data_IF_813061223810
#
_entry.id   IF_813061223810
#
_cell.length_a   1.000
_cell.length_b   1.000
_cell.length_c   1.000
_cell.angle_alpha   90.00
_cell.angle_beta   90.00
_cell.angle_gamma   90.00
#
_symmetry.space_group_name_H-M   'P 1'
#
loop_
_entity.id
_entity.type
_entity.pdbx_description
1 polymer ?
#
# COMPACT_ATOMS: atom_id res chain seq x y z
N UNK A 1 2.85 4.48 -20.95
CA UNK A 1 3.48 3.26 -19.83
C UNK A 1 2.69 3.51 -18.65
N UNK A 2 2.43 4.79 -18.05
CA UNK A 2 2.08 5.39 -16.77
C UNK A 2 0.29 4.66 -16.56
N UNK A 3 -0.68 4.90 -17.53
CA UNK A 3 -2.24 4.68 -17.65
C UNK A 3 -1.95 3.06 -17.19
N UNK A 4 -1.11 2.45 -18.29
CA UNK A 4 -1.26 1.21 -17.99
C UNK A 4 -1.05 0.35 -16.95
N UNK A 5 -0.05 0.79 -15.74
CA UNK A 5 0.73 0.58 -15.01
C UNK A 5 -0.58 0.90 -13.61
N UNK A 6 -1.30 2.07 -13.89
CA UNK A 6 -2.23 2.05 -12.77
C UNK A 6 -3.24 0.79 -12.87
N UNK A 7 -4.17 0.06 -14.01
CA UNK A 7 -4.74 -0.42 -14.38
C UNK A 7 -4.25 -1.32 -13.99
N UNK A 8 -2.75 -2.18 -14.05
CA UNK A 8 -2.21 -3.23 -13.43
C UNK A 8 -2.06 -3.43 -11.51
N UNK A 9 -2.03 -1.91 -11.17
CA UNK A 9 -1.75 -1.79 -9.82
C UNK A 9 -2.91 -1.79 -8.96
N UNK A 10 -4.52 -1.20 -9.74
CA UNK A 10 -5.52 -1.39 -9.60
C UNK A 10 -6.09 0.56 -8.80
N UNK A 11 -5.30 1.07 -9.40
CA UNK A 11 -5.15 2.54 -8.90
C UNK A 11 -6.48 2.90 -9.36
N UNK A 12 -6.43 4.20 -9.00
CA UNK A 12 -8.14 4.74 -9.37
C UNK A 12 -8.07 5.40 -10.74
N UNK A 13 -9.04 5.90 -11.76
CA UNK A 13 -10.09 4.89 -11.41
C UNK A 13 -10.32 3.36 -11.99
N UNK A 14 -9.12 2.58 -11.66
CA UNK A 14 -8.96 1.28 -12.47
C UNK A 14 -9.17 0.00 -11.48
N UNK A 15 -9.68 0.14 -10.39
CA UNK A 15 -9.15 -0.44 -8.79
C UNK A 15 -10.25 -1.59 -8.93
N UNK A 16 -11.53 -1.68 -9.85
CA UNK A 16 -13.07 -2.36 -9.54
C UNK A 16 -12.08 -3.89 -9.26
N UNK A 17 -11.68 -4.37 -10.26
CA UNK A 17 -11.15 -5.89 -10.69
C UNK A 17 -10.65 -6.36 -9.17
N UNK A 18 -9.72 -5.50 -8.76
CA UNK A 18 -8.99 -6.18 -7.16
C UNK A 18 -9.83 -6.51 -6.11
N UNK A 19 -10.58 -5.56 -5.45
CA UNK A 19 -11.84 -6.36 -4.49
C UNK A 19 -12.57 -7.29 -4.99
N UNK A 20 -12.73 -7.25 -6.33
CA UNK A 20 -13.69 -8.27 -6.92
C UNK A 20 -12.76 -9.47 -7.15
N UNK A 21 -11.40 -9.61 -7.74
CA UNK A 21 -10.85 -10.92 -7.22
C UNK A 21 -10.27 -11.40 -5.55
N UNK A 22 -11.36 -10.89 -5.09
CA UNK A 22 -11.36 -11.77 -3.48
C UNK A 22 -12.38 -12.85 -3.45
N UNK A 23 -13.06 -13.38 -4.42
CA UNK A 23 -13.73 -14.48 -4.18
C UNK A 23 -12.26 -15.69 -4.46
N UNK A 24 -11.11 -15.80 -5.09
CA UNK A 24 -10.43 -16.54 -5.15
C UNK A 24 -10.01 -17.28 -3.92
N UNK A 25 -9.10 -18.49 -3.88
CA UNK A 25 -8.80 -18.98 -2.97
C UNK A 25 -7.81 -18.16 -2.19
N UNK A 26 -7.65 -17.83 -0.79
CA UNK A 26 -6.57 -17.43 -0.63
C UNK A 26 -5.17 -17.62 -0.73
N UNK A 27 -4.81 -18.50 -0.80
CA UNK A 27 -3.20 -18.83 -1.42
C UNK A 27 -2.80 -17.81 -2.68
N UNK A 28 -3.82 -18.19 -3.44
CA UNK A 28 -4.17 -17.14 -4.96
C UNK A 28 -3.78 -15.55 -4.80
N UNK A 29 -5.17 -15.05 -3.82
CA UNK A 29 -4.82 -13.57 -3.27
C UNK A 29 -3.47 -13.32 -2.40
N UNK A 30 -3.05 -14.24 -1.75
CA UNK A 30 -1.61 -13.93 -1.34
C UNK A 30 -0.59 -13.57 -2.38
N UNK A 31 -0.74 -14.50 -3.08
CA UNK A 31 0.50 -14.37 -4.43
C UNK A 31 0.29 -13.63 -5.26
N UNK A 32 -1.13 -12.83 -5.68
CA UNK A 32 -1.53 -11.51 -6.50
C UNK A 32 -0.92 -10.49 -5.65
N UNK A 33 -1.61 -10.20 -4.66
CA UNK A 33 -1.15 -8.81 -3.63
C UNK A 33 0.30 -8.98 -2.95
N UNK A 34 0.35 -10.19 -3.33
CA UNK A 34 2.36 -10.34 -1.88
C UNK A 34 2.96 -9.90 -3.59
N UNK A 35 3.22 -11.17 -4.13
CA UNK A 35 4.51 -10.87 -5.15
C UNK A 35 4.17 -10.67 -6.66
N UNK A 36 3.45 -10.78 -7.28
CA UNK A 36 3.11 -10.86 -8.64
C UNK A 36 2.07 -9.62 -9.42
N UNK A 37 1.01 -9.97 -9.35
CA UNK A 37 0.17 -8.77 -10.50
C UNK A 37 -0.21 -7.21 -10.03
N UNK A 38 -0.42 -7.20 -9.20
CA UNK A 38 -0.42 -6.16 -8.85
C UNK A 38 0.72 -4.80 -8.51
N UNK A 39 2.12 -5.69 -8.62
CA UNK A 39 3.43 -4.91 -8.55
C UNK A 39 4.09 -4.23 -9.99
N UNK A 40 3.42 -5.61 -10.79
CA UNK A 40 3.82 -5.35 -12.33
C UNK A 40 3.91 -3.80 -12.35
N UNK A 41 2.74 -3.28 -12.73
CA UNK A 41 2.51 -1.82 -12.90
C UNK A 41 3.50 -0.51 -12.47
N UNK A 42 3.50 -1.24 -10.79
CA UNK A 42 4.62 0.06 -10.19
C UNK A 42 6.45 -0.45 -10.83
N UNK A 43 6.48 -2.22 -10.75
CA UNK A 43 7.66 -2.49 -11.26
C UNK A 43 8.04 -1.93 -12.69
N UNK A 44 6.59 -1.47 -13.71
CA UNK A 44 7.57 -1.24 -14.74
C UNK A 44 7.69 0.60 -15.33
N UNK A 45 6.44 1.09 -14.17
CA UNK A 45 6.43 2.36 -14.31
C UNK A 45 8.04 2.96 -14.12
N UNK A 46 8.60 2.22 -12.56
CA UNK A 46 9.82 2.68 -12.24
C UNK A 46 11.02 2.73 -13.01
N UNK A 47 10.79 1.41 -13.56
CA UNK A 47 11.88 1.06 -14.85
C UNK A 47 11.46 1.48 -15.85
N UNK A 48 10.60 2.37 -16.21
CA UNK A 48 10.46 3.53 -17.11
C UNK A 48 11.07 4.34 -17.06
N UNK A 49 10.82 5.17 -16.08
CA UNK A 49 11.90 6.63 -15.11
C UNK A 49 13.00 6.28 -15.38
N UNK A 50 13.29 5.21 -14.85
CA UNK A 50 14.54 4.81 -14.52
C UNK A 50 16.06 5.05 -16.28
N UNK A 51 15.08 3.95 -17.02
CA UNK A 51 15.24 4.18 -18.57
C UNK A 51 14.83 5.39 -19.33
N UNK A 52 14.00 6.24 -19.01
CA UNK A 52 13.81 7.35 -19.62
C UNK A 52 15.35 8.52 -19.01
N UNK A 53 15.33 9.14 -20.08
CA UNK A 53 15.85 10.72 -19.92
C UNK A 53 15.50 11.75 -19.98
N UNK A 54 15.64 12.38 -20.10
CA UNK A 54 14.47 13.45 -19.82
C UNK A 54 13.05 13.21 -19.78
N UNK A 55 12.39 13.40 -18.67
CA UNK A 55 10.74 13.12 -18.62
C UNK A 55 9.92 14.20 -18.24
N UNK A 56 9.40 14.70 -18.84
CA UNK A 56 8.38 15.75 -18.69
C UNK A 56 7.80 15.76 -17.08
N UNK A 57 7.71 17.37 -16.81
CA UNK A 57 7.29 17.37 -15.29
C UNK A 57 5.78 17.06 -15.05
N UNK A 58 5.20 16.93 -16.27
CA UNK A 58 3.33 16.40 -16.15
C UNK A 58 3.31 14.88 -15.66
N UNK A 59 4.21 14.31 -15.88
CA UNK A 59 3.96 12.73 -15.74
C UNK A 59 4.06 12.53 -14.63
N UNK A 60 5.27 13.08 -13.45
CA UNK A 60 4.95 13.35 -12.45
C UNK A 60 4.06 13.99 -11.07
N UNK A 61 3.66 15.09 -11.96
CA UNK A 61 2.09 15.76 -11.76
C UNK A 61 1.02 14.90 -11.14
N UNK A 62 0.64 14.14 -12.57
CA UNK A 62 -0.44 13.13 -12.70
C UNK A 62 -0.05 12.09 -11.97
N UNK A 63 0.94 11.31 -12.26
CA UNK A 63 1.61 10.65 -10.58
C UNK A 63 1.51 10.96 -9.51
N UNK A 64 1.44 11.48 -9.00
CA UNK A 64 1.29 12.45 -7.40
C UNK A 64 -0.03 12.61 -7.19
N UNK A 65 -0.43 13.33 -7.92
CA UNK A 65 -2.25 13.54 -7.97
C UNK A 65 -3.08 12.35 -8.27
N UNK A 66 -2.90 11.24 -8.81
CA UNK A 66 -3.51 10.31 -9.32
C UNK A 66 -3.33 9.45 -7.91
N UNK A 67 -1.86 9.61 -7.27
CA UNK A 67 -1.87 8.53 -5.75
C UNK A 67 -2.06 8.82 -4.76
N UNK A 68 -2.15 10.67 -4.71
CA UNK A 68 -2.69 11.18 -3.35
C UNK A 68 -4.53 10.94 -3.74
N UNK A 69 -4.93 10.92 -4.69
CA UNK A 69 -6.65 10.63 -4.67
C UNK A 69 -6.82 9.08 -4.20
N UNK A 70 -5.93 8.30 -5.29
CA UNK A 70 -6.16 7.01 -5.01
C UNK A 70 -5.76 6.41 -3.51
N UNK A 71 -4.81 6.54 -2.83
CA UNK A 71 -4.37 6.85 -1.22
C UNK A 71 -5.67 6.90 -0.74
N UNK A 72 -6.29 8.54 -0.52
CA UNK A 72 -7.60 8.52 0.18
C UNK A 72 -8.85 7.83 -0.08
N UNK A 73 -9.01 7.45 -1.56
CA UNK A 73 -10.14 6.87 -1.89
C UNK A 73 -9.87 5.32 -0.95
N UNK A 74 -8.42 4.64 -1.62
CA UNK A 74 -8.48 3.56 -0.44
C UNK A 74 -8.53 3.10 0.70
N UNK A 75 -8.17 4.38 1.48
CA UNK A 75 -8.26 5.12 2.88
C UNK A 75 -9.60 4.75 3.09
N UNK A 76 -10.60 5.63 2.59
CA UNK A 76 -12.16 5.50 2.97
C UNK A 76 -12.75 4.38 2.91
N UNK A 77 -12.28 3.80 1.38
CA UNK A 77 -13.08 1.99 1.02
C UNK A 77 -12.79 1.15 2.11
N UNK A 78 -11.67 1.40 2.96
CA UNK A 78 -11.35 0.22 4.03
C UNK A 78 -12.42 0.39 5.20
N UNK A 79 -12.63 1.65 5.45
CA UNK A 79 -12.90 2.01 6.65
C UNK A 79 -14.60 1.31 7.13
N UNK A 80 -15.90 1.18 6.12
CA UNK A 80 -16.82 0.09 6.30
C UNK A 80 -16.56 -1.38 5.93
N UNK A 81 -15.11 -2.00 6.00
CA UNK A 81 -14.85 -3.34 5.21
C UNK A 81 -14.94 -4.21 6.85
N UNK A 82 -15.87 -5.40 6.69
CA UNK A 82 -15.74 -6.40 7.80
C UNK A 82 -15.25 -7.31 7.54
N UNK A 83 -15.31 -7.80 6.08
CA UNK A 83 -14.27 -8.51 5.11
C UNK A 83 -12.77 -8.63 5.38
N UNK A 84 -11.89 -9.70 6.27
CA UNK A 84 -10.72 -9.22 6.06
C UNK A 84 -9.99 -9.19 4.83
N UNK A 85 -10.56 -10.12 3.89
CA UNK A 85 -10.08 -9.78 2.53
C UNK A 85 -9.64 -8.57 1.33
N UNK A 86 -11.71 -8.35 1.56
CA UNK A 86 -11.43 -7.40 1.13
C UNK A 86 -10.81 -5.63 1.84
N UNK A 87 -10.69 -5.74 3.17
CA UNK A 87 -10.24 -4.61 3.85
C UNK A 87 -8.18 -4.84 3.06
N UNK A 88 -8.01 -5.75 3.65
CA UNK A 88 -6.56 -5.89 2.47
C UNK A 88 -6.54 -5.84 0.94
N UNK A 89 -7.47 -6.29 0.39
CA UNK A 89 -7.44 -5.41 -1.21
C UNK A 89 -7.70 -3.83 -1.19
N UNK A 90 -8.42 -3.16 -0.42
CA UNK A 90 -8.77 -1.74 -0.54
C UNK A 90 -7.11 -1.27 -0.03
N UNK A 91 -6.53 -1.99 0.87
CA UNK A 91 -5.38 -1.46 1.92
C UNK A 91 -4.21 -1.49 0.65
N UNK A 92 -4.20 -2.56 0.28
CA UNK A 92 -3.18 -2.94 -1.39
C UNK A 92 -3.10 -1.68 -2.14
N UNK A 93 -4.41 -1.31 -2.86
CA UNK A 93 -4.50 -0.42 -3.59
C UNK A 93 -3.90 0.93 -2.72
N UNK A 94 -4.23 1.41 -1.52
CA UNK A 94 -3.61 2.95 -0.89
C UNK A 94 -2.11 2.52 -0.82
N UNK A 95 -1.71 1.26 -0.37
CA UNK A 95 -0.29 1.11 0.02
C UNK A 95 1.03 1.28 -1.52
N UNK A 96 -0.15 1.13 -2.76
CA UNK A 96 0.88 1.04 -3.79
C UNK A 96 0.52 2.50 -4.55
N UNK A 97 -0.50 2.91 -4.11
CA UNK A 97 -0.13 4.29 -4.48
C UNK A 97 0.73 5.46 -3.80
N UNK A 98 1.33 4.78 -2.36
CA UNK A 98 2.92 5.49 -2.13
C UNK A 98 4.12 5.18 -2.92
N UNK A 99 3.44 4.23 -3.70
CA UNK A 99 5.11 3.67 -4.46
C UNK A 99 4.87 4.83 -5.88
N UNK A 100 3.52 4.87 -6.41
CA UNK A 100 3.63 5.72 -7.60
C UNK A 100 3.50 7.38 -6.66
N UNK A 101 3.47 7.60 -5.79
CA UNK A 101 3.61 9.05 -5.31
C UNK A 101 5.32 9.27 -5.05
N UNK A 102 6.00 8.44 -4.59
CA UNK A 102 7.11 8.34 -4.29
C UNK A 102 7.99 8.14 -5.55
N UNK A 103 7.44 7.81 -7.04
CA UNK A 103 8.09 7.52 -8.43
C UNK A 103 7.58 8.84 -9.10
N UNK A 104 6.29 9.62 -8.77
CA UNK A 104 6.19 10.82 -9.02
C UNK A 104 7.00 12.00 -8.71
N UNK A 105 7.75 11.49 -7.47
CA UNK A 105 8.26 12.89 -6.74
C UNK A 105 10.05 12.76 -7.39
N UNK A 106 10.58 11.32 -7.93
CA UNK A 106 11.47 11.27 -8.86
C UNK A 106 11.64 12.30 -9.72
N UNK A 107 10.88 12.59 -10.72
CA UNK A 107 10.50 13.11 -11.85
C UNK A 107 10.83 14.47 -11.38
N UNK A 108 10.79 15.05 -10.15
CA UNK A 108 11.61 16.44 -9.97
C UNK A 108 12.74 16.12 -9.32
N UNK A 109 13.45 15.16 -9.34
CA UNK A 109 14.93 15.12 -9.13
C UNK A 109 14.97 14.46 -7.68
N UNK A 110 13.96 13.91 -7.21
CA UNK A 110 14.23 13.17 -5.88
C UNK A 110 14.33 11.39 -5.52
N UNK A 111 15.81 11.47 -5.93
CA UNK A 111 16.35 10.13 -5.45
C UNK A 111 16.11 9.28 -4.52
N UNK A 112 15.69 9.93 -3.35
CA UNK A 112 15.50 9.41 -2.35
C UNK A 112 14.03 8.64 -1.92
N UNK A 113 13.41 9.67 -2.81
CA UNK A 113 11.42 8.88 -2.96
C UNK A 113 11.30 7.85 -3.74
N UNK A 114 12.40 7.92 -4.90
CA UNK A 114 12.44 6.71 -5.64
C UNK A 114 12.87 5.72 -4.63
N UNK A 115 14.33 5.96 -4.24
CA UNK A 115 14.92 4.29 -3.63
C UNK A 115 13.21 4.21 -2.72
N UNK A 116 13.05 4.90 -1.92
CA UNK A 116 11.85 4.72 -1.14
C UNK A 116 10.34 3.81 -1.06
N UNK A 117 10.67 4.03 -2.38
CA UNK A 117 9.43 4.11 -3.70
C UNK A 117 10.08 2.43 -3.78
N UNK A 118 11.11 1.85 -4.35
CA UNK A 118 11.24 0.37 -4.96
C UNK A 118 11.35 -0.34 -3.22
N UNK A 119 11.88 0.53 -2.83
CA UNK A 119 11.84 -0.55 -1.01
C UNK A 119 10.57 -0.77 -0.74
N UNK A 120 9.97 0.19 -0.91
CA UNK A 120 8.31 -0.54 -0.38
C UNK A 120 7.65 -1.55 -1.25
N UNK A 121 8.30 -1.52 -2.19
CA UNK A 121 7.42 -2.74 -3.17
C UNK A 121 7.92 -3.62 -2.68
N UNK A 122 9.25 -3.92 -2.17
CA UNK A 122 9.39 -5.11 -1.77
C UNK A 122 8.89 -5.31 -0.04
N UNK A 123 9.22 -4.46 1.00
CA UNK A 123 8.44 -4.55 2.07
C UNK A 123 7.08 -4.64 2.08
N UNK A 124 6.13 -4.30 1.55
CA UNK A 124 4.97 -4.60 1.54
C UNK A 124 4.75 -5.94 0.44
N UNK A 125 5.54 -6.45 0.19
CA UNK A 125 5.73 -7.96 -0.47
C UNK A 125 5.22 -8.37 0.90
N UNK A 126 6.02 -8.46 1.43
CA UNK A 126 6.44 -9.71 2.79
C UNK A 126 5.27 -9.49 3.83
N UNK A 127 4.65 -7.88 3.83
CA UNK A 127 3.75 -7.55 5.02
C UNK A 127 2.54 -8.33 4.28
N UNK A 128 2.18 -7.80 3.25
CA UNK A 128 1.02 -8.56 2.45
C UNK A 128 0.80 -9.64 2.42
N UNK A 129 1.60 -10.74 2.04
CA UNK A 129 2.07 -12.19 1.53
C UNK A 129 1.50 -12.73 3.16
N UNK A 130 2.51 -12.20 4.44
CA UNK A 130 1.93 -12.74 5.94
C UNK A 130 0.70 -12.07 6.10
N UNK A 131 -0.13 -10.95 5.65
CA UNK A 131 -1.26 -11.09 6.58
C UNK A 131 -2.41 -11.91 5.59
N UNK A 132 -2.30 -12.00 4.42
CA UNK A 132 -3.48 -13.13 3.84
C UNK A 132 -2.89 -14.26 4.12
N UNK A 133 -1.87 -14.75 4.57
CA UNK A 133 -1.44 -16.15 5.17
C UNK A 133 -2.32 -16.64 6.69
N UNK A 134 -2.63 -15.01 7.05
CA UNK A 134 -3.16 -15.03 8.27
C UNK A 134 -4.66 -15.06 7.98
N UNK A 135 -4.96 -14.47 7.12
CA UNK A 135 -6.55 -14.39 6.85
C UNK A 135 -6.55 -15.89 6.14
N UNK A 136 -5.51 -16.52 5.69
CA UNK A 136 -6.29 -18.06 5.23
C UNK A 136 -6.19 -19.00 6.37
N UNK A 137 -5.69 -18.70 7.08
CA UNK A 137 -5.47 -19.22 8.61
C UNK A 137 -6.51 -19.38 9.40
N UNK A 138 -7.35 -18.30 9.44
CA UNK A 138 -8.17 -18.00 9.95
C UNK A 138 -9.49 -18.35 9.36
N UNK A 139 -9.58 -18.09 8.71
CA UNK A 139 -10.50 -18.49 7.51
C UNK A 139 -10.75 -20.06 7.84
N UNK A 140 -9.67 -20.44 7.73
CA UNK A 140 -9.48 -22.04 7.61
C UNK A 140 -9.63 -22.86 8.97
N UNK A 141 -9.50 -22.34 10.06
CA UNK A 141 -9.69 -22.74 12.04
C UNK A 141 -10.82 -22.31 11.94
N UNK A 142 -11.38 -20.69 11.57
CA UNK A 142 -12.74 -20.37 12.42
C UNK A 142 -14.02 -20.30 11.50
N UNK A 143 -13.93 -20.88 10.00
CA UNK A 143 -15.00 -21.17 9.48
C UNK A 143 -15.28 -19.70 8.94
N UNK A 144 -14.50 -18.40 9.72
CA UNK A 144 -15.15 -17.26 8.97
C UNK A 144 -13.86 -16.08 8.58
N UNK A 145 -14.55 -15.20 7.63
CA UNK A 145 -13.63 -13.92 7.51
C UNK A 145 -13.43 -12.68 7.92
N UNK A 146 -14.91 -13.09 8.48
CA UNK A 146 -15.63 -11.43 9.25
C UNK A 146 -15.06 -10.77 10.27
N UNK A 147 -13.89 -10.12 10.38
CA UNK A 147 -13.32 -9.08 11.35
C UNK A 147 -14.13 -9.48 12.71
N UNK A 148 -15.48 -8.60 12.76
CA UNK A 148 -16.28 -8.52 14.14
C UNK A 148 -16.79 -10.12 14.85
N UNK A 149 -16.21 -10.87 14.04
CA UNK A 149 -16.26 -12.55 14.85
C UNK A 149 -14.92 -12.88 15.06
N UNK A 150 -13.80 -12.64 14.88
CA UNK A 150 -12.38 -13.28 15.14
C UNK A 150 -12.09 -12.18 16.37
N UNK A 151 -12.62 -12.60 17.77
CA UNK A 151 -11.86 -11.82 18.74
C UNK A 151 -11.08 -13.04 19.61
N UNK A 152 -10.26 -12.51 20.18
CA UNK A 152 -9.52 -13.53 21.40
C UNK A 152 -8.41 -14.36 20.72
N UNK A 153 -7.74 -13.64 19.45
CA UNK A 153 -6.73 -14.67 18.79
C UNK A 153 -5.71 -15.03 19.57
N UNK A 154 -4.86 -14.06 20.53
CA UNK A 154 -4.04 -14.19 21.49
C UNK A 154 -4.13 -15.37 22.30
N UNK A 155 -5.03 -15.05 23.09
CA UNK A 155 -5.49 -16.63 23.75
C UNK A 155 -5.64 -18.27 23.13
N UNK A 156 -6.38 -18.18 22.25
CA UNK A 156 -6.88 -19.05 21.00
C UNK A 156 -5.33 -19.73 20.23
N UNK A 157 -5.17 -18.76 19.70
CA UNK A 157 -4.10 -19.00 18.09
C UNK A 157 -3.14 -17.99 18.41
N UNK A 158 -1.72 -18.17 19.87
CA UNK A 158 -0.90 -17.09 19.99
C UNK A 158 0.06 -16.99 18.87
N UNK A 159 0.13 -17.52 18.15
CA UNK A 159 1.37 -17.79 16.94
C UNK A 159 0.60 -17.00 15.93
N UNK A 160 -0.74 -16.89 15.57
CA UNK A 160 -1.68 -16.47 14.22
C UNK A 160 -2.09 -14.71 14.89
N UNK A 161 -2.03 -14.78 16.35
CA UNK A 161 -2.68 -13.56 16.68
C UNK A 161 -1.36 -12.63 16.83
N UNK A 162 0.18 -13.21 17.02
CA UNK A 162 1.18 -12.09 17.02
C UNK A 162 1.44 -11.92 15.46
N UNK A 163 1.54 -12.82 14.93
CA UNK A 163 1.73 -12.61 13.22
C UNK A 163 0.27 -11.52 12.93
N UNK A 164 -1.11 -11.59 13.33
CA UNK A 164 -1.63 -10.72 13.03
C UNK A 164 -0.90 -9.18 13.51
N UNK A 165 -0.70 -8.98 14.93
CA UNK A 165 -0.02 -7.87 15.22
C UNK A 165 1.11 -7.19 14.52
N UNK A 166 1.81 -8.04 14.19
CA UNK A 166 3.06 -8.22 13.09
C UNK A 166 2.83 -6.86 12.10
N UNK A 167 1.62 -7.97 11.08
CA UNK A 167 1.83 -7.70 9.69
C UNK A 167 0.71 -6.29 10.04
N UNK A 168 -0.22 -6.05 11.23
CA UNK A 168 -0.95 -5.03 11.01
C UNK A 168 -0.37 -3.58 11.43
N UNK A 169 0.88 -3.97 12.47
CA UNK A 169 2.02 -2.86 12.54
C UNK A 169 2.85 -2.88 11.66
N UNK A 170 3.22 -3.77 10.55
CA UNK A 170 4.04 -3.56 9.16
C UNK A 170 3.29 -2.50 8.93
N UNK A 171 2.24 -3.13 7.81
CA UNK A 171 1.38 -1.92 6.88
C UNK A 171 1.32 -0.79 7.53
N UNK A 172 1.08 -0.84 8.59
CA UNK A 172 0.97 0.77 9.23
C UNK A 172 2.41 1.43 8.99
N UNK A 173 3.32 0.75 9.01
CA UNK A 173 4.40 1.83 8.97
C UNK A 173 4.81 2.33 10.43
N UNK A 174 5.05 1.56 11.27
CA UNK A 174 5.38 1.40 12.62
C UNK A 174 6.74 1.04 12.85
N UNK A 175 7.69 2.05 13.18
CA UNK A 175 9.15 1.74 14.15
C UNK A 175 9.20 0.35 14.77
N UNK A 176 9.75 -0.90 14.29
CA UNK A 176 10.69 -1.45 13.68
C UNK A 176 11.15 -1.93 12.65
N UNK A 177 9.46 -1.93 12.23
CA UNK A 177 9.32 -2.27 11.06
C UNK A 177 9.95 -2.00 9.66
N UNK A 178 9.92 -2.91 8.42
CA UNK A 178 10.56 -2.93 7.47
C UNK A 178 9.60 -1.36 6.23
N UNK A 179 8.46 -1.65 6.57
CA UNK A 179 7.77 -0.55 5.18
C UNK A 179 7.59 1.32 5.90
N UNK A 180 8.03 1.60 7.41
CA UNK A 180 8.33 2.50 8.15
C UNK A 180 9.33 3.20 7.20
N UNK A 181 10.58 2.31 7.07
CA UNK A 181 11.34 3.01 6.25
C UNK A 181 11.61 3.36 4.94
N UNK A 182 10.56 2.72 4.32
CA UNK A 182 10.68 2.85 3.18
C UNK A 182 9.69 4.11 2.95
N UNK A 183 8.86 4.27 3.77
CA UNK A 183 7.52 5.03 3.65
C UNK A 183 8.38 6.89 4.20
N UNK A 184 9.54 6.61 5.06
CA UNK A 184 9.82 7.49 5.45
C UNK A 184 10.99 8.20 4.62
N UNK A 185 11.46 7.09 3.83
CA UNK A 185 12.28 8.20 2.70
C UNK A 185 11.42 8.84 1.68
N UNK A 186 9.86 8.06 0.93
CA UNK A 186 9.24 8.70 0.52
C UNK A 186 8.43 10.12 1.02
N UNK A 187 8.44 10.14 2.14
CA UNK A 187 8.22 11.36 2.74
C UNK A 187 9.22 12.49 3.00
N UNK A 188 10.36 12.10 3.07
CA UNK A 188 11.38 12.83 3.47
C UNK A 188 11.73 13.40 2.14
N UNK A 189 12.21 12.77 1.24
CA UNK A 189 12.06 12.89 -0.35
C UNK A 189 11.19 13.92 -0.69
N UNK A 190 10.03 13.80 -0.54
CA UNK A 190 8.81 14.48 -0.97
C UNK A 190 8.78 15.61 0.04
N UNK A 191 9.53 16.25 1.32
CA UNK A 191 9.51 17.18 1.91
C UNK A 191 10.69 18.42 1.26
N UNK A 192 11.92 17.43 0.92
CA UNK A 192 13.11 18.12 0.10
C UNK A 192 12.48 18.60 -0.99
N UNK A 193 11.85 18.18 -1.56
CA UNK A 193 10.96 18.64 -2.98
C UNK A 193 9.74 19.31 -3.04
N UNK A 194 9.24 19.26 -1.74
CA UNK A 194 8.46 20.57 -1.18
C UNK A 194 8.75 21.77 -0.49
N UNK A 195 9.68 22.08 -0.15
CA UNK A 195 10.62 23.21 0.13
C UNK A 195 10.64 24.08 -0.90
N UNK A 196 10.73 23.37 -2.81
CA UNK A 196 10.67 24.30 -3.48
C UNK A 196 9.69 24.76 -3.96
N UNK A 197 8.22 24.01 -3.81
CA UNK A 197 7.03 23.90 -4.24
C UNK A 197 6.12 23.14 -3.12
N UNK A 198 5.16 24.77 -2.49
CA UNK A 198 4.00 24.86 -2.04
C UNK A 198 2.96 23.43 -2.15
N UNK A 199 3.09 23.31 -3.22
CA UNK A 199 1.57 21.83 -3.63
C UNK A 199 2.16 20.46 -3.34
N UNK A 200 3.40 20.31 -3.57
CA UNK A 200 4.11 19.23 -3.23
C UNK A 200 3.98 18.83 -1.67
N UNK A 201 4.32 20.42 -0.96
CA UNK A 201 4.42 20.29 0.35
C UNK A 201 2.97 19.62 1.22
N UNK A 202 2.03 20.21 0.59
CA UNK A 202 0.33 19.87 0.95
C UNK A 202 0.47 18.81 0.75
N UNK A 203 0.39 18.13 -0.52
CA UNK A 203 0.10 16.84 -0.56
C UNK A 203 1.32 15.90 -0.06
N UNK A 204 2.62 16.10 0.55
CA UNK A 204 3.11 15.06 1.30
C UNK A 204 2.51 15.14 2.45
N UNK A 205 2.14 16.52 3.08
CA UNK A 205 1.52 16.54 4.54
C UNK A 205 0.21 15.69 4.56
N UNK A 206 -0.86 15.57 3.47
CA UNK A 206 -1.90 14.54 3.17
C UNK A 206 -1.29 13.34 3.18
N UNK A 207 -0.35 12.91 3.03
CA UNK A 207 0.33 11.37 2.97
C UNK A 207 0.44 11.40 4.16
N UNK A 208 0.89 12.08 4.85
CA UNK A 208 0.95 11.56 6.67
C UNK A 208 0.15 11.60 7.39
N UNK A 209 -0.56 12.57 7.44
CA UNK A 209 -2.15 12.33 7.74
C UNK A 209 -2.96 10.91 7.57
N UNK A 210 -2.63 10.82 6.11
CA UNK A 210 -3.20 9.19 5.89
C UNK A 210 -2.41 7.81 6.86
N UNK A 211 -1.39 8.07 6.57
CA UNK A 211 -0.55 7.29 7.06
C UNK A 211 -0.86 6.94 8.85
N UNK A 212 -1.04 8.01 9.38
CA UNK A 212 -1.46 8.14 11.13
C UNK A 212 -2.67 7.84 10.83
N UNK A 213 -3.53 8.06 10.30
CA UNK A 213 -5.13 7.31 10.10
C UNK A 213 -5.63 6.08 9.99
N UNK A 214 -3.88 5.52 9.02
CA UNK A 214 -4.33 4.12 8.58
C UNK A 214 -3.58 3.46 9.80
N UNK A 215 -2.91 3.82 10.77
CA UNK A 215 -2.43 3.33 11.93
C UNK A 215 -2.94 3.13 12.75
N UNK A 216 -4.16 4.16 13.02
CA UNK A 216 -5.33 4.04 13.93
C UNK A 216 -6.50 3.29 13.94
N UNK A 217 -6.48 2.86 12.76
CA UNK A 217 -7.49 1.94 12.06
C UNK A 217 -7.13 0.73 12.15
N UNK A 218 -5.72 0.25 11.93
CA UNK A 218 -5.29 -0.98 12.17
C UNK A 218 -5.36 -1.40 13.86
N UNK A 219 -5.03 -0.36 13.98
CA UNK A 219 -5.11 -0.95 15.78
C UNK A 219 -6.49 -1.31 16.55
N UNK A 220 -7.54 -0.74 16.06
CA UNK A 220 -9.13 -1.04 16.16
C UNK A 220 -9.05 -2.43 16.39
N UNK A 221 -8.42 -3.06 15.47
CA UNK A 221 -8.67 -4.63 14.99
C UNK A 221 -7.52 -5.62 15.94
N UNK A 222 -6.71 -4.60 16.36
CA UNK A 222 -5.42 -5.21 17.45
C UNK A 222 -5.92 -5.38 18.48
#
# INVERSE_FOLDING_TARGET
>A
ILFAAWAKSAQFPLYMWLPSAMEAPTPVSAYLHGASMVKVGVCVFARALASAGDIPEIVGWVAIIDAVVTMLFGFLMYLPQKDMKRLLAFSTIAQLAYVFFGLGLSVFGSQMAFNGAVEHIFNHAFTKTLFFLIAGSLSFTLGTRMLPKIQGLMKKYPVTGVGFAVAATAIAGVPPMSTFFSKFQIISGGFAVGASNTVIFVLVCVMVVETVATFAWFLRWM
#
